data_IF_679758825476
#
_entry.id   IF_679758825476
#
_cell.length_a   1.000
_cell.length_b   1.000
_cell.length_c   1.000
_cell.angle_alpha   90.00
_cell.angle_beta   90.00
_cell.angle_gamma   90.00
#
_symmetry.space_group_name_H-M   'P 1'
#
loop_
_entity.id
_entity.type
_entity.pdbx_description
1 polymer ?
#
# COMPACT_ATOMS: atom_id res chain seq x y z
N UNK A 1 -61.96 55.77 45.57
CA UNK A 1 -63.40 55.56 45.17
C UNK A 1 -63.64 54.49 43.78
N UNK A 2 -63.87 53.40 44.17
CA UNK A 2 -65.28 52.60 43.45
C UNK A 2 -65.05 52.45 41.89
N UNK A 3 -64.96 51.54 41.27
CA UNK A 3 -65.36 50.07 41.36
C UNK A 3 -65.85 49.17 39.37
N UNK A 4 -65.37 48.46 40.06
CA UNK A 4 -66.18 46.60 39.26
C UNK A 4 -66.37 47.12 38.08
N UNK A 5 -66.21 46.32 36.84
CA UNK A 5 -67.46 45.20 36.54
C UNK A 5 -66.99 44.82 35.53
N UNK A 6 -66.60 43.52 35.83
CA UNK A 6 -66.63 41.94 34.84
C UNK A 6 -68.03 42.02 33.80
N UNK A 7 -67.70 41.25 32.65
CA UNK A 7 -68.23 40.94 31.65
C UNK A 7 -67.70 39.88 30.30
N UNK A 8 -67.41 39.25 30.26
CA UNK A 8 -68.44 37.92 29.87
C UNK A 8 -68.01 37.44 28.22
N UNK A 9 -67.60 37.03 27.91
CA UNK A 9 -67.88 35.75 26.65
C UNK A 9 -68.04 35.88 25.21
N UNK A 10 -67.48 35.86 24.51
CA UNK A 10 -67.51 35.83 22.84
C UNK A 10 -67.23 34.67 22.37
N UNK A 11 -67.49 33.49 22.29
CA UNK A 11 -67.11 32.20 21.64
C UNK A 11 -67.42 32.32 20.66
N UNK A 12 -66.42 32.74 19.41
CA UNK A 12 -66.85 32.38 17.99
C UNK A 12 -65.87 31.62 17.23
N UNK A 13 -65.91 30.46 17.53
CA UNK A 13 -65.23 29.18 16.59
C UNK A 13 -65.30 29.16 14.77
N UNK A 14 -64.89 29.76 14.38
CA UNK A 14 -64.51 29.65 13.01
C UNK A 14 -63.84 28.56 12.67
N UNK A 15 -64.28 27.46 12.25
CA UNK A 15 -63.76 26.60 11.50
C UNK A 15 -63.43 27.06 10.39
N UNK A 16 -62.19 26.83 10.12
CA UNK A 16 -61.92 27.01 8.35
C UNK A 16 -60.82 25.40 8.21
N UNK A 17 -62.08 25.06 7.84
CA UNK A 17 -61.53 23.49 6.91
C UNK A 17 -61.09 23.43 5.65
N UNK A 18 -60.00 22.54 5.46
CA UNK A 18 -59.63 21.95 4.12
C UNK A 18 -59.59 23.09 3.22
N UNK A 19 -58.05 23.26 3.15
CA UNK A 19 -57.51 23.13 1.65
C UNK A 19 -56.21 22.20 1.94
N UNK A 20 -56.16 20.84 1.92
CA UNK A 20 -55.29 19.51 1.74
C UNK A 20 -54.95 20.34 0.15
N UNK A 21 -54.35 21.05 -0.01
CA UNK A 21 -53.15 20.87 -1.08
C UNK A 21 -52.55 19.89 -1.23
N UNK A 22 -52.94 18.72 -1.68
CA UNK A 22 -51.96 17.02 -2.03
C UNK A 22 -50.06 18.36 -2.41
N UNK A 23 -49.86 18.20 -1.71
CA UNK A 23 -48.18 18.52 -1.47
C UNK A 23 -47.67 16.93 -2.23
N UNK A 24 -47.68 17.26 -3.56
CA UNK A 24 -46.82 16.04 -4.30
C UNK A 24 -45.70 15.74 -3.81
N UNK A 25 -45.69 14.50 -2.90
CA UNK A 25 -44.38 13.68 -2.44
C UNK A 25 -43.51 13.67 -3.78
N UNK A 26 -43.22 14.24 -4.12
CA UNK A 26 -41.58 13.56 -5.18
C UNK A 26 -40.62 13.98 -4.65
N UNK A 27 -40.32 14.30 -3.53
CA UNK A 27 -38.95 14.39 -3.07
C UNK A 27 -38.53 13.65 -1.80
N UNK A 28 -39.00 12.79 -1.17
CA UNK A 28 -38.62 11.47 0.22
C UNK A 28 -38.06 10.96 -0.82
N UNK A 29 -38.59 10.35 -2.05
CA UNK A 29 -38.12 8.88 -2.38
C UNK A 29 -36.81 9.60 -3.16
N UNK A 30 -36.74 10.70 -4.16
CA UNK A 30 -35.68 11.05 -4.36
C UNK A 30 -34.80 11.93 -3.60
N UNK A 31 -35.09 12.02 -2.63
CA UNK A 31 -33.87 12.71 -1.51
C UNK A 31 -33.13 11.26 -0.89
N UNK A 32 -34.36 10.60 -0.40
CA UNK A 32 -33.72 8.98 0.23
C UNK A 32 -33.12 8.51 -0.92
N UNK A 33 -33.41 8.65 -1.92
CA UNK A 33 -31.94 7.76 -3.21
C UNK A 33 -31.02 8.45 -3.57
N UNK A 34 -31.47 9.73 -3.23
CA UNK A 34 -29.88 10.76 -3.25
C UNK A 34 -29.17 10.75 -1.59
N UNK A 35 -29.79 10.62 -1.26
CA UNK A 35 -28.69 10.09 0.35
C UNK A 35 -27.85 8.93 0.03
N UNK A 36 -28.95 7.97 -0.54
CA UNK A 36 -28.52 6.35 -0.52
C UNK A 36 -27.16 6.41 -1.54
N UNK A 37 -27.58 7.59 -2.12
CA UNK A 37 -26.20 8.07 -3.38
C UNK A 37 -24.95 8.01 -2.68
N UNK A 38 -25.09 9.28 -2.32
CA UNK A 38 -24.01 10.27 -1.18
C UNK A 38 -23.49 8.95 0.01
N UNK A 39 -23.84 8.11 0.59
CA UNK A 39 -23.84 7.39 1.77
C UNK A 39 -23.09 6.11 1.21
N UNK A 40 -23.83 5.70 -0.45
CA UNK A 40 -22.30 4.71 -0.75
C UNK A 40 -21.70 4.50 -1.75
N UNK A 41 -21.24 6.53 -2.01
CA UNK A 41 -20.38 6.60 -2.68
C UNK A 41 -19.14 7.17 -1.58
N UNK A 42 -19.43 7.52 -0.52
CA UNK A 42 -18.63 7.73 0.71
C UNK A 42 -18.14 6.51 1.23
N UNK A 43 -18.82 5.34 1.32
CA UNK A 43 -18.75 4.12 1.66
C UNK A 43 -17.78 3.37 1.07
N UNK A 44 -17.99 3.44 -0.21
CA UNK A 44 -16.95 3.07 -1.77
C UNK A 44 -15.19 3.59 -1.15
N UNK A 45 -15.37 5.07 -0.58
CA UNK A 45 -14.09 5.63 -0.68
C UNK A 45 -13.63 5.05 1.00
N UNK A 46 -14.38 5.29 1.64
CA UNK A 46 -13.89 4.54 3.14
C UNK A 46 -13.32 3.02 3.05
N UNK A 47 -14.13 2.19 2.08
CA UNK A 47 -13.41 0.86 1.62
C UNK A 47 -12.65 0.96 1.13
N UNK A 48 -12.37 1.65 0.18
CA UNK A 48 -10.92 1.98 -0.90
C UNK A 48 -9.49 2.22 0.02
N UNK A 49 -9.56 2.84 0.90
CA UNK A 49 -8.54 3.66 1.46
C UNK A 49 -8.40 3.86 3.07
N UNK A 50 -9.52 3.37 3.46
CA UNK A 50 -9.39 3.64 5.12
C UNK A 50 -9.37 1.74 5.95
N UNK A 51 -10.59 1.48 5.39
CA UNK A 51 -11.11 0.05 5.63
C UNK A 51 -9.83 -0.93 6.04
N UNK A 52 -10.41 -2.25 6.83
CA UNK A 52 -9.70 -3.72 6.73
C UNK A 52 -9.52 -3.54 5.01
N UNK A 53 -8.33 -4.43 4.16
CA UNK A 53 -8.29 -4.91 3.32
C UNK A 53 -9.32 -6.00 2.97
N UNK A 54 -9.56 -6.81 4.07
CA UNK A 54 -10.36 -8.35 3.60
C UNK A 54 -12.22 -7.42 3.79
N UNK A 55 -12.60 -6.68 4.25
CA UNK A 55 -13.77 -6.31 4.81
C UNK A 55 -14.26 -5.44 3.73
N UNK A 56 -12.85 -4.82 3.16
CA UNK A 56 -13.26 -3.95 2.00
C UNK A 56 -13.74 -5.57 0.62
N UNK A 57 -12.57 -6.37 0.25
CA UNK A 57 -13.05 -7.37 -0.17
C UNK A 57 -14.29 -8.01 -0.36
N UNK A 58 -14.75 -8.33 0.45
CA UNK A 58 -16.17 -8.86 1.17
C UNK A 58 -17.20 -7.54 0.54
N UNK A 59 -16.90 -6.26 0.70
CA UNK A 59 -17.96 -5.28 0.27
C UNK A 59 -18.03 -5.15 -0.91
N UNK A 60 -16.63 -4.97 -1.99
CA UNK A 60 -17.21 -4.65 -3.24
C UNK A 60 -17.30 -6.13 -4.12
N UNK A 61 -17.14 -7.69 -3.31
CA UNK A 61 -18.03 -8.67 -3.77
C UNK A 61 -19.15 -9.07 -3.56
N UNK A 62 -19.57 -8.49 -2.33
CA UNK A 62 -21.43 -8.25 -2.39
C UNK A 62 -22.13 -7.42 -3.31
N UNK A 63 -21.34 -6.07 -3.41
CA UNK A 63 -21.83 -5.06 -4.13
C UNK A 63 -21.72 -5.83 -4.96
N UNK A 64 -20.53 -6.64 -6.19
CA UNK A 64 -20.72 -6.74 -7.40
C UNK A 64 -21.96 -8.24 -7.94
N UNK A 65 -22.18 -8.98 -6.86
CA UNK A 65 -23.34 -9.59 -6.46
C UNK A 65 -25.15 -8.91 -7.48
N UNK A 66 -25.00 -7.62 -6.22
CA UNK A 66 -25.74 -7.06 -6.42
C UNK A 66 -26.24 -6.18 -8.13
N UNK A 67 -25.32 -5.88 -8.52
CA UNK A 67 -24.61 -5.14 -9.79
C UNK A 67 -23.51 -5.25 -10.31
N UNK A 68 -23.37 -6.39 -11.03
CA UNK A 68 -22.48 -6.45 -12.10
C UNK A 68 -21.60 -6.23 -12.81
N UNK A 69 -22.26 -5.14 -13.42
CA UNK A 69 -21.90 -4.55 -14.44
C UNK A 69 -21.26 -3.07 -13.58
N UNK A 70 -21.45 -2.73 -12.69
CA UNK A 70 -20.59 -1.94 -12.15
C UNK A 70 -19.04 -1.86 -12.18
N UNK A 71 -18.14 -1.68 -13.27
CA UNK A 71 -16.89 -1.26 -13.29
C UNK A 71 -16.29 -0.91 -12.59
N UNK A 72 -17.26 0.43 -11.46
CA UNK A 72 -16.25 1.01 -10.57
C UNK A 72 -15.94 0.07 -9.18
N UNK A 73 -16.75 -0.58 -8.75
CA UNK A 73 -16.82 -2.05 -7.85
C UNK A 73 -15.64 -2.74 -8.53
N UNK A 74 -15.92 -3.20 -9.56
CA UNK A 74 -14.71 -4.17 -10.18
C UNK A 74 -13.10 -3.47 -10.10
N UNK A 75 -13.23 -2.66 -9.93
CA UNK A 75 -11.80 -1.10 -9.65
C UNK A 75 -11.72 -1.61 -8.34
N UNK A 76 -12.44 -1.29 -7.40
CA UNK A 76 -12.55 -1.55 -5.94
C UNK A 76 -12.08 -2.66 -5.76
N UNK A 77 -12.57 -3.98 -6.11
CA UNK A 77 -12.48 -5.57 -5.72
C UNK A 77 -11.03 -5.74 -6.06
N UNK A 78 -10.74 -5.19 -7.03
CA UNK A 78 -9.04 -5.43 -7.52
C UNK A 78 -8.17 -4.25 -6.48
N UNK A 79 -8.48 -3.42 -6.04
CA UNK A 79 -7.43 -2.90 -5.38
C UNK A 79 -7.71 -3.29 -4.11
N UNK A 80 -8.64 -3.42 -3.04
CA UNK A 80 -8.81 -4.70 -2.21
C UNK A 80 -8.10 -5.53 -2.12
N UNK A 81 -8.17 -6.29 -3.09
CA UNK A 81 -7.40 -7.80 -2.76
C UNK A 81 -5.74 -7.56 -3.52
N UNK A 82 -5.43 -6.75 -4.00
CA UNK A 82 -3.81 -6.14 -3.78
C UNK A 82 -3.96 -5.58 -2.39
N UNK A 83 -4.80 -4.84 -1.82
CA UNK A 83 -4.29 -4.61 -0.20
C UNK A 83 -4.57 -5.30 1.12
N UNK A 84 -4.90 -6.83 0.52
CA UNK A 84 -5.30 -7.75 1.03
C UNK A 84 -3.89 -8.97 0.64
N UNK A 85 -3.37 -8.37 0.11
CA UNK A 85 -2.13 -9.37 -0.49
C UNK A 85 -2.17 -10.49 -1.22
N UNK A 86 -3.53 -10.47 -1.74
CA UNK A 86 -4.09 -12.02 -2.86
C UNK A 86 -3.85 -11.15 -3.98
N UNK A 87 -2.96 -11.41 -4.50
CA UNK A 87 -2.67 -10.46 -5.93
C UNK A 87 -2.80 -11.43 -6.81
N UNK A 88 -3.18 -12.75 -7.07
CA UNK A 88 -3.69 -13.69 -8.01
C UNK A 88 -5.07 -13.41 -8.16
N UNK A 89 -5.68 -13.32 -6.92
CA UNK A 89 -6.52 -12.88 -7.39
C UNK A 89 -7.06 -11.74 -8.04
N UNK A 90 -6.87 -10.70 -7.61
CA UNK A 90 -6.31 -9.49 -8.12
C UNK A 90 -5.89 -9.28 -9.59
N UNK A 91 -5.15 -10.14 -10.16
CA UNK A 91 -4.75 -10.20 -11.80
C UNK A 91 -6.37 -10.65 -12.23
N UNK A 92 -6.69 -11.89 -11.91
CA UNK A 92 -7.87 -12.72 -13.07
C UNK A 92 -9.14 -11.06 -12.68
N UNK A 93 -9.44 -10.27 -11.69
CA UNK A 93 -9.99 -9.51 -11.55
C UNK A 93 -9.58 -8.43 -12.48
N UNK A 94 -7.99 -7.55 -12.82
CA UNK A 94 -7.78 -6.46 -13.59
C UNK A 94 -7.94 -7.41 -15.01
N UNK A 95 -8.01 -8.71 -15.43
CA UNK A 95 -8.26 -9.31 -16.53
C UNK A 95 -9.46 -8.56 -17.30
N UNK A 96 -10.58 -8.59 -16.52
CA UNK A 96 -11.62 -8.82 -16.72
C UNK A 96 -11.82 -6.80 -17.41
N UNK A 97 -11.09 -5.88 -15.90
CA UNK A 97 -10.73 -4.22 -16.43
C UNK A 97 -10.70 -4.16 -17.59
N UNK A 98 -9.26 -4.77 -18.10
CA UNK A 98 -8.40 -4.48 -19.42
C UNK A 98 -9.03 -4.66 -20.61
N UNK A 99 -10.12 -6.07 -20.17
CA UNK A 99 -11.01 -6.39 -21.93
C UNK A 99 -11.90 -5.39 -21.77
N UNK A 100 -12.79 -4.77 -20.80
CA UNK A 100 -14.00 -3.25 -20.89
C UNK A 100 -13.65 -2.71 -21.95
N UNK A 101 -14.66 -1.92 -22.61
CA UNK A 101 -14.29 -0.81 -22.98
C UNK A 101 -13.92 0.43 -22.34
N UNK A 102 -14.35 0.38 -21.24
CA UNK A 102 -13.61 1.76 -20.41
C UNK A 102 -12.39 1.82 -19.43
N UNK A 103 -11.65 0.55 -20.24
CA UNK A 103 -10.32 0.54 -19.56
C UNK A 103 -9.85 2.01 -19.67
N UNK A 104 -8.95 2.36 -18.81
CA UNK A 104 -8.17 3.89 -18.62
C UNK A 104 -6.30 3.20 -18.62
N UNK A 105 -5.73 4.04 -18.97
CA UNK A 105 -4.36 3.96 -18.56
C UNK A 105 -4.02 3.77 -17.27
N UNK A 106 -4.62 4.24 -15.92
CA UNK A 106 -4.46 3.91 -14.60
C UNK A 106 -4.90 2.65 -14.62
N UNK A 107 -5.54 1.73 -14.99
CA UNK A 107 -6.19 0.41 -14.61
C UNK A 107 -5.23 -0.81 -15.96
N UNK A 108 -4.52 -0.39 -16.77
CA UNK A 108 -3.34 -1.09 -17.19
C UNK A 108 -1.92 -0.51 -16.14
N UNK A 109 -2.13 0.00 -16.01
CA UNK A 109 -0.43 0.75 -15.00
C UNK A 109 -0.89 -0.62 -13.42
N UNK A 110 -2.29 -0.48 -12.85
CA UNK A 110 -2.61 -1.23 -11.82
C UNK A 110 -2.25 -2.87 -11.70
N UNK A 111 -3.18 -3.32 -13.30
CA UNK A 111 -2.51 -4.54 -13.73
C UNK A 111 -1.09 -5.08 -13.59
N UNK A 112 -0.49 -4.16 -14.10
CA UNK A 112 1.11 -4.63 -14.37
C UNK A 112 1.58 -4.30 -13.14
N UNK A 113 0.98 -4.06 -11.74
CA UNK A 113 1.73 -3.86 -11.07
C UNK A 113 1.13 -5.02 -10.02
N UNK A 114 -0.02 -6.02 -10.40
CA UNK A 114 -0.57 -6.83 -9.97
C UNK A 114 0.25 -8.46 -10.42
N UNK A 115 0.60 -7.85 -11.97
CA UNK A 115 1.23 -8.81 -12.28
C UNK A 115 2.83 -9.36 -11.95
N UNK A 116 3.66 -8.18 -11.44
CA UNK A 116 4.56 -7.74 -10.94
C UNK A 116 4.65 -8.69 -9.86
N UNK A 117 3.87 -8.97 -8.75
CA UNK A 117 3.31 -9.41 -7.41
C UNK A 117 3.43 -11.09 -7.83
N UNK A 118 2.86 -11.05 -8.69
CA UNK A 118 2.78 -12.69 -9.05
C UNK A 118 4.09 -13.00 -10.20
N UNK A 119 5.08 -12.71 -10.30
CA UNK A 119 6.21 -12.97 -11.35
C UNK A 119 5.75 -12.93 -12.49
N UNK A 120 4.62 -12.26 -13.40
CA UNK A 120 4.59 -12.04 -14.47
C UNK A 120 5.13 -11.39 -15.39
N UNK A 121 6.75 -11.11 -15.46
CA UNK A 121 7.24 -9.76 -15.76
C UNK A 121 6.76 -9.14 -17.16
N UNK A 122 7.02 -10.58 -18.21
CA UNK A 122 6.46 -10.16 -19.68
C UNK A 122 5.24 -9.76 -19.91
N UNK A 123 3.92 -9.96 -18.89
CA UNK A 123 2.86 -10.08 -18.86
C UNK A 123 2.90 -8.00 -18.38
N UNK A 124 3.22 -8.29 -17.50
CA UNK A 124 3.39 -6.62 -16.74
C UNK A 124 4.16 -5.61 -17.98
N UNK A 125 4.72 -6.05 -18.45
CA UNK A 125 5.48 -4.94 -19.74
C UNK A 125 4.70 -5.32 -20.65
N UNK A 126 4.10 -6.02 -21.15
CA UNK A 126 2.65 -5.85 -22.29
C UNK A 126 1.66 -4.97 -21.92
N UNK A 127 1.20 -4.85 -20.80
CA UNK A 127 0.43 -4.03 -20.23
C UNK A 127 1.04 -2.60 -19.90
N UNK A 128 2.15 -2.28 -19.61
CA UNK A 128 2.91 -0.87 -19.70
C UNK A 128 3.03 -0.08 -20.83
N UNK A 129 3.32 -1.54 -21.98
CA UNK A 129 3.41 -0.89 -22.90
C UNK A 129 2.89 -0.55 -23.91
N UNK A 130 1.42 -0.72 -23.48
CA UNK A 130 -0.40 -0.08 -24.08
C UNK A 130 -0.59 1.41 -23.44
N UNK A 131 0.43 1.50 -22.78
CA UNK A 131 0.01 3.16 -21.68
C UNK A 131 0.97 3.79 -22.52
N UNK A 132 0.10 4.89 -22.82
CA UNK A 132 0.19 5.82 -24.18
C UNK A 132 1.75 6.62 -22.83
N UNK A 133 2.53 7.34 -23.74
CA UNK A 133 3.64 7.99 -23.08
C UNK A 133 3.25 9.26 -22.65
N UNK A 134 2.71 10.38 -22.99
CA UNK A 134 1.80 11.30 -22.37
C UNK A 134 1.55 10.78 -20.87
N UNK A 135 1.15 9.50 -20.35
CA UNK A 135 0.62 9.36 -19.35
C UNK A 135 1.56 9.04 -18.11
N UNK A 136 2.55 10.42 -17.76
CA UNK A 136 2.96 10.06 -16.82
C UNK A 136 2.98 10.29 -15.39
N UNK A 137 3.24 9.18 -14.90
CA UNK A 137 2.88 8.57 -13.32
C UNK A 137 4.20 8.13 -12.62
N UNK A 138 4.08 8.51 -11.81
CA UNK A 138 5.28 8.10 -10.07
C UNK A 138 4.96 6.57 -10.42
N UNK A 139 3.80 5.86 -10.30
CA UNK A 139 3.41 4.65 -9.95
C UNK A 139 4.22 3.69 -11.74
N UNK A 140 3.94 4.34 -12.64
CA UNK A 140 3.86 4.08 -14.16
C UNK A 140 5.92 3.67 -14.36
N UNK A 141 6.34 5.18 -14.02
CA UNK A 141 8.01 4.98 -13.99
C UNK A 141 8.47 4.06 -12.95
N UNK A 142 8.17 3.69 -11.77
CA UNK A 142 7.84 3.03 -10.84
C UNK A 142 8.35 1.59 -11.09
N UNK A 143 7.01 1.15 -12.15
CA UNK A 143 6.90 -0.38 -12.47
C UNK A 143 7.64 -0.43 -13.55
N UNK A 144 8.31 0.25 -14.85
CA UNK A 144 8.85 0.37 -15.40
C UNK A 144 9.98 0.50 -14.83
N UNK A 145 10.80 0.76 -14.30
CA UNK A 145 12.12 0.79 -13.51
C UNK A 145 12.07 -0.87 -13.02
N UNK A 146 11.06 -1.37 -12.51
CA UNK A 146 11.23 -2.80 -12.20
C UNK A 146 11.44 -4.11 -13.08
N UNK A 147 10.69 -3.88 -14.19
CA UNK A 147 10.40 -4.42 -15.12
C UNK A 147 12.22 -4.24 -16.23
N UNK A 148 12.55 -3.19 -16.23
CA UNK A 148 13.81 -3.18 -16.75
C UNK A 148 14.46 -3.56 -15.78
N UNK A 149 14.67 -3.79 -14.78
CA UNK A 149 15.33 -4.59 -13.62
C UNK A 149 15.22 -5.85 -14.16
N UNK A 150 14.53 -6.48 -13.94
CA UNK A 150 14.09 -8.03 -14.40
C UNK A 150 14.42 -8.37 -15.86
N UNK A 151 14.58 -7.47 -16.49
CA UNK A 151 15.54 -7.50 -18.23
C UNK A 151 16.93 -7.02 -17.99
N UNK A 152 17.37 -6.92 -17.01
CA UNK A 152 19.04 -6.14 -16.78
C UNK A 152 19.14 -5.06 -17.46
N UNK A 153 18.24 -4.48 -17.89
CA UNK A 153 18.30 -3.13 -18.58
C UNK A 153 18.85 -1.92 -17.56
N UNK A 154 19.66 -2.26 -16.92
CA UNK A 154 20.34 -1.42 -16.20
C UNK A 154 20.26 0.29 -15.67
N UNK A 155 20.67 0.82 -17.13
CA UNK A 155 20.80 2.09 -17.39
C UNK A 155 19.08 2.65 -17.33
N UNK A 156 18.54 2.01 -17.90
CA UNK A 156 17.12 2.15 -18.18
C UNK A 156 15.98 2.01 -17.03
N UNK A 157 16.39 1.07 -16.08
CA UNK A 157 16.12 1.29 -15.22
C UNK A 157 16.67 2.10 -13.88
N UNK A 158 17.61 2.36 -14.08
CA UNK A 158 18.48 3.58 -12.98
C UNK A 158 17.39 5.12 -13.37
N UNK A 159 17.05 4.94 -15.25
CA UNK A 159 16.75 6.46 -15.48
C UNK A 159 14.90 6.25 -15.34
N UNK A 160 14.39 5.47 -14.72
CA UNK A 160 13.05 5.21 -14.63
C UNK A 160 12.89 5.68 -12.87
N UNK A 161 13.82 4.63 -12.15
CA UNK A 161 13.73 5.14 -10.64
C UNK A 161 14.04 6.86 -10.31
N UNK A 162 14.69 7.21 -11.25
CA UNK A 162 15.41 8.63 -10.98
C UNK A 162 14.32 9.50 -10.96
N UNK A 163 13.14 8.74 -12.29
CA UNK A 163 12.22 10.27 -12.64
C UNK A 163 10.92 9.51 -12.01
N UNK A 164 10.89 8.42 -11.28
CA UNK A 164 10.22 7.69 -10.05
C UNK A 164 10.00 9.16 -9.23
N UNK A 165 11.36 8.70 -8.39
CA UNK A 165 11.62 9.66 -7.43
C UNK A 165 11.26 11.16 -7.27
N UNK A 166 11.56 11.97 -8.55
CA UNK A 166 11.16 13.32 -8.51
C UNK A 166 9.59 13.50 -8.61
N UNK A 167 9.11 12.47 -9.08
CA UNK A 167 7.42 13.01 -8.88
C UNK A 167 6.90 12.63 -7.58
N UNK A 168 7.40 12.38 -6.44
CA UNK A 168 6.68 11.73 -5.45
C UNK A 168 7.06 12.91 -4.08
N UNK A 169 6.32 13.45 -3.28
CA UNK A 169 7.19 14.24 -1.94
C UNK A 169 7.19 12.63 -0.92
N UNK A 170 6.95 11.44 -1.45
CA UNK A 170 7.27 10.49 -0.18
C UNK A 170 8.08 9.12 -1.09
N UNK A 171 9.11 9.25 -1.54
CA UNK A 171 9.98 8.44 -2.32
C UNK A 171 10.73 7.59 -1.36
N UNK A 172 10.48 7.15 -0.29
CA UNK A 172 11.04 6.11 0.34
C UNK A 172 10.57 4.62 -0.24
N UNK A 173 10.01 4.50 -0.78
CA UNK A 173 9.62 3.03 -1.50
C UNK A 173 10.38 3.16 -2.77
N UNK A 174 10.43 4.02 -3.87
CA UNK A 174 11.32 3.61 -5.06
C UNK A 174 12.23 4.01 -4.55
N UNK A 175 12.90 4.57 -3.79
CA UNK A 175 14.66 5.14 -3.41
C UNK A 175 15.02 3.15 -2.62
N UNK A 176 14.03 2.44 -2.07
CA UNK A 176 14.27 1.12 -1.40
C UNK A 176 14.52 0.35 -2.83
N UNK A 177 13.36 0.83 -3.41
CA UNK A 177 13.34 -0.59 -4.69
C UNK A 177 14.52 -0.32 -5.53
N UNK A 178 14.96 1.29 -5.97
CA UNK A 178 16.11 1.09 -6.49
C UNK A 178 17.69 0.81 -6.04
N UNK A 179 17.35 1.30 -4.16
CA UNK A 179 18.66 0.69 -3.74
C UNK A 179 18.98 -1.03 -3.75
N UNK A 180 17.86 -1.84 -4.14
CA UNK A 180 17.31 -3.30 -3.90
C UNK A 180 18.22 -3.74 -5.54
N UNK A 181 17.84 -3.00 -6.41
CA UNK A 181 18.39 -3.56 -7.90
C UNK A 181 20.11 -2.58 -7.64
N UNK A 182 20.42 -1.51 -6.88
CA UNK A 182 21.79 -1.58 -6.74
C UNK A 182 22.46 -3.03 -6.47
N UNK A 183 21.99 -3.19 -4.84
CA UNK A 183 22.24 -4.17 -4.38
C UNK A 183 22.42 -5.65 -5.56
N UNK A 184 21.51 -6.14 -5.82
CA UNK A 184 21.28 -7.21 -6.49
C UNK A 184 22.52 -7.07 -7.26
N UNK A 185 22.83 -6.10 -8.15
CA UNK A 185 23.98 -6.07 -9.02
C UNK A 185 25.64 -5.47 -8.91
N UNK A 186 26.10 -5.78 -7.13
CA UNK A 186 26.74 -5.70 -6.52
C UNK A 186 27.35 -4.10 -6.37
N UNK A 187 26.13 -3.23 -6.69
CA UNK A 187 26.73 -1.85 -6.73
C UNK A 187 25.83 -1.76 -4.92
N UNK A 188 26.94 -2.10 -3.80
CA UNK A 188 26.75 -2.27 -2.65
C UNK A 188 26.70 -0.67 -2.06
N UNK A 189 27.39 0.00 -2.59
CA UNK A 189 27.92 1.57 -2.13
C UNK A 189 26.60 2.64 -2.59
N UNK A 190 26.10 2.36 -3.61
CA UNK A 190 25.14 2.97 -4.05
C UNK A 190 23.75 2.50 -3.58
N UNK A 191 24.29 1.57 -3.37
CA UNK A 191 22.92 1.09 -2.61
C UNK A 191 22.95 1.15 -1.19
N UNK A 192 23.64 1.57 -0.41
CA UNK A 192 23.80 2.27 1.02
C UNK A 192 23.30 3.56 0.78
N UNK A 193 23.56 4.47 -0.25
CA UNK A 193 22.84 5.79 -0.13
C UNK A 193 21.79 5.55 -0.64
N UNK A 194 21.28 4.95 -1.37
CA UNK A 194 19.49 4.75 -1.64
C UNK A 194 18.83 4.41 -0.49
N UNK A 195 19.44 3.75 0.46
CA UNK A 195 18.51 3.12 1.15
C UNK A 195 18.19 3.73 2.51
N UNK A 196 20.14 4.94 2.80
CA UNK A 196 20.19 5.61 3.87
C UNK A 196 18.78 6.79 3.67
N UNK A 197 19.17 6.71 2.21
CA UNK A 197 17.87 8.29 1.80
C UNK A 197 16.30 7.68 1.81
N UNK A 198 16.01 6.51 1.34
CA UNK A 198 14.54 5.85 1.79
C UNK A 198 14.75 6.08 3.24
N UNK A 199 15.28 5.74 4.10
CA UNK A 199 14.92 5.72 5.37
C UNK A 199 15.22 7.43 6.43
N UNK A 200 15.34 7.99 5.30
CA UNK A 200 15.74 9.59 5.81
C UNK A 200 14.10 10.36 5.28
N UNK A 201 13.32 9.86 4.57
CA UNK A 201 12.20 10.19 4.62
C UNK A 201 11.04 8.97 4.82
N UNK A 202 11.47 7.90 5.46
CA UNK A 202 10.68 7.04 6.21
C UNK A 202 11.29 6.20 7.47
N UNK A 203 11.84 6.50 8.42
CA UNK A 203 12.33 6.03 9.77
C UNK A 203 11.59 4.99 10.44
N UNK A 204 10.42 4.75 10.01
CA UNK A 204 9.78 3.39 9.92
C UNK A 204 9.95 2.22 9.24
N UNK A 205 10.56 2.32 7.82
CA UNK A 205 10.44 1.32 6.68
C UNK A 205 11.92 0.29 7.35
N UNK A 206 10.92 -0.43 7.53
CA UNK A 206 11.93 -1.56 8.46
C UNK A 206 12.99 -2.61 6.56
N UNK A 207 11.95 -2.31 6.33
CA UNK A 207 12.54 -3.18 4.78
C UNK A 207 14.23 -2.89 4.13
N UNK A 208 13.91 -1.20 4.30
CA UNK A 208 14.86 -0.32 4.06
C UNK A 208 16.00 -0.53 5.07
N UNK A 209 15.92 -0.50 6.14
CA UNK A 209 17.24 -0.83 7.24
C UNK A 209 17.32 -1.98 7.09
N UNK A 210 16.94 -2.99 6.98
CA UNK A 210 17.37 -4.71 6.77
C UNK A 210 18.64 -4.25 5.38
N UNK A 211 18.07 -3.73 4.51
CA UNK A 211 18.66 -4.04 3.08
C UNK A 211 19.85 -3.30 2.95
N UNK A 212 19.40 -1.94 4.36
CA UNK A 212 20.94 -1.13 4.15
C UNK A 212 22.03 -2.12 4.88
N UNK A 213 21.16 -2.69 5.86
CA UNK A 213 22.70 -3.56 6.60
C UNK A 213 23.14 -4.54 6.02
N UNK A 214 21.93 -5.62 4.59
CA UNK A 214 22.37 -6.13 3.83
C UNK A 214 24.04 -5.60 2.49
N UNK A 215 23.67 -4.40 2.53
CA UNK A 215 24.26 -3.71 1.58
C UNK A 215 26.20 -3.69 2.17
N UNK A 216 25.41 -3.40 3.69
CA UNK A 216 26.73 -2.93 4.27
C UNK A 216 27.78 -4.17 4.69
N UNK A 217 27.04 -5.05 4.94
CA UNK A 217 27.33 -6.45 5.49
C UNK A 217 28.03 -7.39 3.66
N UNK A 218 27.41 -6.99 3.25
CA UNK A 218 27.89 -7.54 1.53
C UNK A 218 29.85 -6.74 1.48
N UNK A 219 29.91 -5.87 1.49
CA UNK A 219 30.78 -5.25 1.93
C UNK A 219 31.83 -5.02 3.09
N UNK A 220 31.17 -6.69 3.81
CA UNK A 220 32.32 -7.12 5.43
C UNK A 220 32.13 -5.38 6.41
N UNK A 221 30.92 -4.71 6.00
CA UNK A 221 31.04 -3.81 7.28
C UNK A 221 30.01 -4.11 8.20
N UNK A 222 30.42 -4.97 9.22
CA UNK A 222 29.66 -5.41 9.98
C UNK A 222 29.16 -4.91 11.62
N UNK A 223 28.83 -3.51 11.37
CA UNK A 223 28.64 -2.68 12.38
C UNK A 223 27.33 -1.96 12.09
N UNK A 224 26.76 -2.05 12.71
CA UNK A 224 25.03 -1.44 12.96
C UNK A 224 25.24 -0.25 12.27
N UNK A 225 24.66 0.61 11.69
CA UNK A 225 24.40 2.12 10.92
C UNK A 225 23.86 3.25 12.08
N UNK A 226 23.92 4.11 11.65
CA UNK A 226 23.63 4.80 12.94
C UNK A 226 22.07 5.32 12.58
N UNK A 227 21.50 4.72 12.48
CA UNK A 227 19.96 5.02 12.55
C UNK A 227 19.22 4.94 13.42
N UNK A 228 17.92 5.41 13.84
CA UNK A 228 16.67 4.93 14.84
C UNK A 228 16.45 3.85 14.75
N UNK A 229 16.18 2.94 15.70
CA UNK A 229 16.24 1.60 16.26
C UNK A 229 15.63 1.51 17.30
N UNK A 230 14.72 0.22 16.99
CA UNK A 230 13.94 -0.27 18.07
C UNK A 230 14.89 -1.46 18.79
N UNK A 231 14.58 -2.06 19.96
CA UNK A 231 15.60 -3.12 20.22
C UNK A 231 15.04 -4.46 19.25
N UNK A 232 13.96 -4.71 19.01
CA UNK A 232 13.44 -5.31 18.19
C UNK A 232 14.29 -5.15 16.62
N UNK A 233 14.08 -4.37 15.98
CA UNK A 233 14.91 -4.05 15.21
C UNK A 233 16.21 -4.30 14.76
N UNK A 234 16.65 -3.58 15.98
CA UNK A 234 18.48 -4.07 16.42
C UNK A 234 18.96 -5.27 16.48
N UNK A 235 18.31 -6.43 17.25
CA UNK A 235 18.30 -7.48 17.08
C UNK A 235 17.67 -8.41 15.46
N UNK A 236 17.10 -7.53 14.84
CA UNK A 236 17.02 -8.67 13.78
C UNK A 236 17.60 -7.74 13.15
N UNK A 237 18.40 -7.06 13.13
CA UNK A 237 19.90 -5.99 11.57
C UNK A 237 20.73 -6.95 12.34
N UNK A 238 20.76 -7.19 13.45
CA UNK A 238 22.05 -8.00 14.21
C UNK A 238 22.42 -9.66 13.58
N UNK A 239 20.98 -9.88 13.52
CA UNK A 239 20.78 -11.30 13.32
C UNK A 239 21.01 -11.33 11.40
N UNK A 240 20.58 -10.15 10.77
CA UNK A 240 20.55 -10.46 8.96
C UNK A 240 22.36 -10.08 9.05
N UNK A 241 22.89 -9.29 9.21
CA UNK A 241 24.40 -8.95 9.29
C UNK A 241 24.94 -10.23 9.61
N UNK A 242 24.75 -11.37 10.63
CA UNK A 242 25.06 -12.65 11.02
C UNK A 242 25.11 -13.50 10.04
N UNK A 243 23.91 -13.50 9.43
CA UNK A 243 23.58 -15.11 7.88
C UNK A 243 24.81 -13.94 6.97
N UNK A 244 24.55 -12.67 6.66
CA UNK A 244 25.68 -12.02 5.79
C UNK A 244 27.17 -13.29 5.90
N UNK A 245 27.65 -12.72 7.01
CA UNK A 245 28.51 -12.77 7.41
C UNK A 245 28.88 -14.42 7.61
N UNK A 246 28.32 -15.11 7.50
CA UNK A 246 28.12 -16.91 7.76
C UNK A 246 28.45 -17.34 6.19
N UNK A 247 28.01 -16.44 5.14
CA UNK A 247 27.80 -16.94 3.81
C UNK A 247 29.09 -16.17 3.16
N UNK A 248 29.69 -14.75 4.12
CA UNK A 248 31.11 -14.89 3.79
C UNK A 248 32.22 -15.83 4.31
N UNK A 249 31.82 -16.41 5.23
CA UNK A 249 33.08 -17.56 5.96
C UNK A 249 33.68 -17.07 7.19
N UNK A 250 33.17 -15.66 7.52
CA UNK A 250 33.28 -14.89 8.41
C UNK A 250 32.43 -15.33 10.20
N UNK A 251 33.02 -16.50 10.26
CA UNK A 251 31.80 -17.26 11.10
C UNK A 251 32.36 -16.98 12.53
N UNK A 252 33.15 -16.31 13.13
CA UNK A 252 33.23 -16.23 14.44
C UNK A 252 32.91 -14.48 14.63
N UNK A 253 33.09 -13.54 13.59
CA UNK A 253 32.27 -12.33 13.75
C UNK A 253 30.58 -12.63 13.32
N UNK A 254 29.80 -13.63 12.75
CA UNK A 254 28.79 -14.38 13.04
C UNK A 254 28.58 -15.12 14.40
N UNK A 255 28.93 -15.92 14.95
CA UNK A 255 28.82 -15.75 16.62
C UNK A 255 28.84 -15.00 17.66
N UNK A 256 29.57 -13.75 17.07
CA UNK A 256 29.12 -12.18 17.76
C UNK A 256 27.77 -11.72 17.47
N UNK A 257 27.88 -11.53 16.30
CA UNK A 257 26.54 -10.97 15.82
C UNK A 257 25.13 -11.85 16.35
N UNK A 258 25.54 -13.06 16.45
CA UNK A 258 24.28 -13.86 17.13
C UNK A 258 23.75 -13.65 18.12
N UNK A 259 25.37 -13.51 18.60
CA UNK A 259 25.18 -13.14 20.80
C UNK A 259 24.21 -11.77 21.09
N UNK A 260 25.50 -11.01 20.07
CA UNK A 260 24.59 -9.67 20.51
C UNK A 260 23.21 -9.79 19.79
N UNK A 261 22.40 -10.41 18.95
CA UNK A 261 21.16 -10.31 18.31
C UNK A 261 20.36 -11.26 19.15
N UNK A 262 20.75 -12.26 20.36
CA UNK A 262 19.98 -12.77 21.71
C UNK A 262 20.08 -11.99 22.75
N UNK A 263 20.73 -11.41 22.74
CA UNK A 263 20.81 -10.59 24.20
C UNK A 263 20.16 -9.21 24.28
N UNK A 264 20.17 -8.30 22.60
CA UNK A 264 19.45 -7.03 22.72
C UNK A 264 18.05 -7.18 22.21
N UNK A 265 17.53 -8.37 21.77
CA UNK A 265 15.83 -9.29 22.07
C UNK A 265 15.18 -8.92 23.10
N UNK A 266 14.13 -8.43 22.72
CA UNK A 266 13.35 -8.21 24.17
C UNK A 266 12.21 -9.40 24.39
N UNK A 267 12.41 -10.42 23.16
CA UNK A 267 11.87 -11.93 23.78
C UNK A 267 12.69 -12.99 23.06
N UNK A 268 12.81 -14.19 23.26
CA UNK A 268 13.18 -15.05 22.79
C UNK A 268 13.26 -15.28 21.77
N UNK A 269 14.68 -15.07 21.03
CA UNK A 269 14.60 -15.14 19.11
C UNK A 269 15.38 -16.68 18.97
N UNK A 270 14.41 -16.99 18.83
CA UNK A 270 14.46 -18.71 18.25
C UNK A 270 15.34 -19.04 16.97
N UNK A 271 15.22 -17.92 16.01
CA UNK A 271 15.99 -17.88 14.85
C UNK A 271 17.33 -17.85 14.54
N UNK A 272 17.93 -16.63 15.93
CA UNK A 272 19.35 -16.66 16.35
C UNK A 272 20.23 -17.65 16.97
N UNK A 273 19.43 -18.10 18.26
CA UNK A 273 19.86 -19.30 18.89
C UNK A 273 19.91 -20.27 18.02
N UNK A 274 18.85 -20.93 17.33
CA UNK A 274 18.98 -22.17 16.53
C UNK A 274 20.45 -21.80 15.43
N UNK A 275 20.82 -20.73 14.97
CA UNK A 275 21.79 -19.90 13.89
C UNK A 275 23.17 -20.43 14.89
N UNK A 276 23.16 -19.95 15.87
CA UNK A 276 24.31 -19.88 17.02
C UNK A 276 24.29 -21.63 17.16
N UNK A 277 23.54 -22.06 17.65
CA UNK A 277 23.65 -23.60 18.09
C UNK A 277 24.16 -24.59 16.96
N UNK A 278 24.22 -24.18 15.84
CA UNK A 278 24.48 -24.81 14.53
C UNK A 278 25.86 -24.18 13.85
N UNK A 279 25.84 -23.41 14.29
CA UNK A 279 27.53 -22.98 14.14
C UNK A 279 28.49 -23.12 14.96
N UNK A 280 27.81 -23.76 16.52
CA UNK A 280 28.99 -24.11 17.51
C UNK A 280 29.10 -25.81 17.11
N UNK A 281 28.23 -26.54 16.41
CA UNK A 281 28.32 -28.42 16.31
C UNK A 281 29.35 -28.28 14.79
N UNK A 282 29.47 -27.26 14.37
CA UNK A 282 29.93 -27.58 12.54
C UNK A 282 31.09 -27.44 13.17
#
# INVERSE_FOLDING_TARGET
>A
MRLFSVATIGLAAVLALSSCAKLKKPSVEKAIDSVNVIDSANLTDIMMTVADPNEAVNYFQRSLQKEPDRIDFTRGLAKSLIRAGRASEAMVVYEKIVADKTVTSQDRVNFAGALIRTNEWKRAEAQLNKVPPTYETYQRYRLAAMIADSNKAWKKSDSFYEIAAGMTTKPAGVLNNWGYSKLTRGDFAAAEKLFLEAISYDKKMFTAKNNLVLARASQRKYTLPVIQLTQTERAKLLHTMAISAIKQGDVDIARGLLADAIDTSPRYFDAAVRTLAALNNS
#
